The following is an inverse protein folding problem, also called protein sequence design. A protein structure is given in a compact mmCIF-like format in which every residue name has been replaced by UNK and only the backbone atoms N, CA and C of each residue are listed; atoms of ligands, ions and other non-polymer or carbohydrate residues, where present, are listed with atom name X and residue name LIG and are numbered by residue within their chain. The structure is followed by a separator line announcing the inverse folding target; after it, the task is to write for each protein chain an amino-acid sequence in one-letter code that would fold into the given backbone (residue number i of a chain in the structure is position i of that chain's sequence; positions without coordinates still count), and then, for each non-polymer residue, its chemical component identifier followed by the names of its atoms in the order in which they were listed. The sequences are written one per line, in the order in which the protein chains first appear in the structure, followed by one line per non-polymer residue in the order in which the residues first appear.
data_IF_770083206668
#
_entry.id   IF_770083206668
#
_cell.length_a   1.000
_cell.length_b   1.000
_cell.length_c   1.000
_cell.angle_alpha   90.00
_cell.angle_beta   90.00
_cell.angle_gamma   90.00
#
_symmetry.space_group_name_H-M   'P 1'
#
loop_
_entity.id
_entity.type
_entity.pdbx_description
1 polymer ?
#
# COMPACT_ATOMS: atom_id res chain seq x y z
N UNK A 1 -62.43 13.89 41.41
CA UNK A 1 -62.08 14.87 42.72
C UNK A 1 -61.07 14.93 43.44
N UNK A 2 -59.87 15.07 43.54
CA UNK A 2 -58.78 15.27 44.63
C UNK A 2 -58.51 14.07 45.67
N UNK A 3 -57.07 13.52 45.93
CA UNK A 3 -55.93 13.70 46.09
C UNK A 3 -55.17 12.49 46.70
N UNK A 4 -54.10 11.92 45.80
CA UNK A 4 -52.43 12.14 46.25
C UNK A 4 -52.69 12.08 47.89
N UNK A 5 -51.33 11.21 48.52
CA UNK A 5 -50.68 10.35 49.37
C UNK A 5 -51.24 9.37 49.88
N UNK A 6 -50.52 7.94 49.56
CA UNK A 6 -49.94 7.24 49.99
C UNK A 6 -48.77 6.91 49.31
N UNK A 7 -47.46 7.80 49.08
CA UNK A 7 -46.44 7.83 49.06
C UNK A 7 -45.59 7.21 49.93
N UNK A 8 -45.53 6.00 50.42
CA UNK A 8 -44.10 5.38 50.53
C UNK A 8 -44.19 3.77 50.78
N UNK A 9 -42.69 3.00 50.20
CA UNK A 9 -43.16 1.89 50.92
C UNK A 9 -43.07 0.35 49.42
N UNK A 10 -42.34 -0.12 49.41
CA UNK A 10 -42.76 -1.02 48.60
C UNK A 10 -42.74 -1.23 46.76
N UNK A 11 -41.83 -0.80 45.96
CA UNK A 11 -41.06 -1.35 44.93
C UNK A 11 -40.07 -0.93 45.07
N UNK A 12 -39.06 -1.57 46.10
CA UNK A 12 -37.69 -2.54 45.65
C UNK A 12 -37.59 -3.76 44.59
N UNK A 13 -37.85 -3.11 43.14
CA UNK A 13 -37.98 -3.80 42.54
C UNK A 13 -37.10 -3.08 40.78
N UNK A 14 -36.04 -2.75 41.34
CA UNK A 14 -35.27 -2.46 39.96
C UNK A 14 -34.47 -3.55 39.29
N UNK A 15 -35.37 -3.93 38.24
CA UNK A 15 -34.89 -4.72 37.70
C UNK A 15 -33.32 -5.61 37.10
N UNK A 16 -33.30 -6.88 37.71
CA UNK A 16 -31.67 -6.77 37.37
C UNK A 16 -31.72 -7.75 36.04
N UNK A 17 -31.59 -6.87 35.35
CA UNK A 17 -31.07 -7.68 34.13
C UNK A 17 -29.70 -8.25 33.90
N UNK A 18 -29.84 -9.29 34.10
CA UNK A 18 -29.08 -10.09 34.17
C UNK A 18 -28.58 -10.98 32.33
N UNK A 19 -27.67 -10.01 32.20
CA UNK A 19 -27.14 -10.44 31.04
C UNK A 19 -26.79 -11.66 31.15
N UNK A 20 -27.53 -12.56 30.17
CA UNK A 20 -26.67 -14.36 29.78
C UNK A 20 -25.47 -14.17 29.14
N UNK A 21 -24.19 -14.88 29.59
CA UNK A 21 -22.90 -15.18 28.93
C UNK A 21 -23.12 -16.27 28.27
N UNK A 22 -23.19 -16.15 26.54
CA UNK A 22 -23.38 -16.90 25.82
C UNK A 22 -22.06 -16.98 25.41
N UNK A 23 -21.05 -18.25 26.13
CA UNK A 23 -20.30 -18.76 25.16
C UNK A 23 -20.20 -19.47 24.64
N UNK A 24 -20.46 -18.91 23.26
CA UNK A 24 -20.27 -19.26 21.76
C UNK A 24 -19.25 -19.32 21.60
N UNK A 25 -18.11 -20.00 21.13
CA UNK A 25 -16.71 -20.42 20.95
C UNK A 25 -17.23 -20.63 19.43
N UNK A 26 -17.91 -19.32 18.57
CA UNK A 26 -17.58 -19.24 17.17
C UNK A 26 -16.04 -18.71 16.32
N UNK A 27 -15.22 -20.03 16.78
CA UNK A 27 -14.20 -19.95 15.84
C UNK A 27 -14.95 -19.17 14.06
N UNK A 28 -14.46 -17.93 14.52
CA UNK A 28 -14.10 -17.33 12.86
C UNK A 28 -12.52 -17.77 12.75
N UNK A 29 -12.69 -18.81 12.10
CA UNK A 29 -11.62 -19.01 11.08
C UNK A 29 -12.62 -18.72 9.79
N UNK A 30 -12.08 -17.40 9.12
CA UNK A 30 -11.74 -17.66 7.68
C UNK A 30 -11.97 -15.95 7.20
N UNK A 31 -11.24 -15.52 7.02
CA UNK A 31 -10.52 -13.84 6.11
C UNK A 31 -10.35 -12.30 7.26
N UNK A 32 -9.22 -13.17 7.60
CA UNK A 32 -8.31 -11.68 8.56
C UNK A 32 -7.14 -11.93 8.30
N UNK A 33 -6.10 -12.74 8.08
CA UNK A 33 -5.19 -12.62 7.60
C UNK A 33 -4.35 -12.63 6.74
N UNK A 34 -4.91 -12.17 5.78
CA UNK A 34 -3.99 -11.95 4.58
C UNK A 34 -3.90 -10.26 4.39
N UNK A 35 -4.66 -9.51 5.39
CA UNK A 35 -4.44 -7.99 5.04
C UNK A 35 -3.12 -7.43 6.39
N UNK A 36 -3.71 -8.37 7.46
CA UNK A 36 -2.44 -7.87 8.58
C UNK A 36 -1.36 -8.70 8.62
N UNK A 37 -0.70 -9.66 7.91
CA UNK A 37 0.24 -10.23 7.37
C UNK A 37 0.74 -9.26 5.91
N UNK A 38 0.24 -8.75 5.11
CA UNK A 38 0.39 -8.19 4.51
C UNK A 38 1.32 -7.09 4.85
N UNK A 39 0.16 -6.37 5.69
CA UNK A 39 1.16 -4.86 6.27
C UNK A 39 2.16 -5.04 7.16
N UNK A 40 2.36 -5.97 8.28
CA UNK A 40 3.12 -6.69 8.95
C UNK A 40 4.63 -7.11 7.91
N UNK A 41 4.30 -7.73 7.13
CA UNK A 41 5.59 -7.96 6.16
C UNK A 41 5.90 -6.80 5.37
N UNK A 42 5.22 -5.43 4.63
CA UNK A 42 5.63 -4.48 4.53
C UNK A 42 6.20 -3.79 5.88
N UNK A 43 5.91 -3.52 6.85
CA UNK A 43 6.50 -2.81 7.91
C UNK A 43 8.12 -3.61 7.83
N UNK A 44 8.14 -4.78 8.50
CA UNK A 44 9.29 -5.38 7.95
C UNK A 44 10.12 -5.35 7.00
N UNK A 45 9.49 -5.09 5.86
CA UNK A 45 10.44 -5.22 4.25
C UNK A 45 10.83 -3.74 4.20
N UNK A 46 10.39 -2.54 5.37
CA UNK A 46 11.02 -1.12 5.40
C UNK A 46 10.37 -0.42 3.99
N UNK A 47 9.13 -0.81 3.31
CA UNK A 47 8.68 -0.57 2.10
C UNK A 47 7.57 -0.12 2.21
N UNK A 48 6.82 0.51 1.86
CA UNK A 48 5.12 1.10 1.73
C UNK A 48 4.54 1.22 0.45
N UNK A 49 3.13 0.32 0.00
CA UNK A 49 2.85 0.66 -1.09
C UNK A 49 1.84 2.08 -1.31
N UNK A 50 2.31 2.49 -2.17
CA UNK A 50 1.80 4.25 -2.07
C UNK A 50 1.19 4.12 -3.62
N UNK A 51 0.25 4.93 -3.75
CA UNK A 51 -0.31 4.99 -5.00
C UNK A 51 0.54 6.10 -5.64
N UNK A 52 0.64 6.24 -7.05
CA UNK A 52 1.20 6.91 -7.93
C UNK A 52 0.85 8.29 -8.08
N UNK A 53 -0.19 8.65 -7.51
CA UNK A 53 -0.88 10.44 -7.32
C UNK A 53 -0.36 10.89 -5.97
N UNK A 54 0.62 9.94 -5.03
CA UNK A 54 1.30 10.47 -3.65
C UNK A 54 2.54 10.26 -4.16
N UNK A 55 3.47 10.06 -5.69
CA UNK A 55 4.30 10.49 -6.09
C UNK A 55 4.46 11.80 -6.53
N UNK A 56 5.43 13.12 -5.89
CA UNK A 56 5.22 14.82 -6.51
C UNK A 56 5.96 14.47 -7.55
N UNK A 57 5.42 14.77 -8.87
CA UNK A 57 5.55 15.02 -9.88
C UNK A 57 5.82 14.04 -10.77
N UNK A 58 5.08 12.89 -10.05
CA UNK A 58 4.83 11.85 -11.31
C UNK A 58 4.29 11.55 -12.53
N UNK A 59 2.86 12.58 -12.72
CA UNK A 59 2.12 12.55 -13.66
C UNK A 59 2.92 14.09 -14.44
N UNK A 60 3.68 14.74 -14.03
CA UNK A 60 4.55 15.70 -14.71
C UNK A 60 5.54 15.78 -15.65
N UNK A 61 6.38 14.45 -15.43
CA UNK A 61 7.24 13.54 -15.96
C UNK A 61 7.14 13.55 -17.52
N UNK A 62 7.87 13.20 -18.45
CA UNK A 62 7.68 12.79 -19.57
C UNK A 62 7.93 10.84 -19.40
N UNK A 63 6.37 10.11 -19.56
CA UNK A 63 6.30 8.89 -18.98
C UNK A 63 6.58 8.57 -20.45
N UNK A 64 6.96 9.02 -21.57
CA UNK A 64 6.30 8.29 -22.60
C UNK A 64 7.88 7.85 -22.91
N UNK A 65 8.82 8.95 -22.60
CA UNK A 65 10.13 9.07 -22.70
C UNK A 65 10.71 8.15 -21.62
N UNK A 66 10.41 8.17 -20.54
CA UNK A 66 11.14 6.91 -19.58
C UNK A 66 10.22 5.20 -20.16
N UNK A 67 9.34 5.56 -20.82
CA UNK A 67 8.87 4.06 -21.73
C UNK A 67 9.56 3.46 -22.59
N UNK A 68 10.29 4.97 -23.41
CA UNK A 68 11.21 4.30 -24.59
C UNK A 68 12.61 3.75 -23.49
N UNK A 69 13.22 4.06 -22.54
CA UNK A 69 14.05 3.99 -22.13
C UNK A 69 14.08 2.57 -21.49
N UNK A 70 13.00 2.37 -21.13
CA UNK A 70 12.24 0.91 -20.73
C UNK A 70 12.29 0.29 -21.31
N UNK A 71 11.73 0.35 -22.74
CA UNK A 71 11.71 -0.95 -23.75
C UNK A 71 13.47 -1.19 -24.36
N UNK A 72 14.31 -0.41 -23.92
CA UNK A 72 15.92 -0.62 -24.44
C UNK A 72 15.97 -1.61 -23.51
N UNK A 73 16.23 -1.13 -22.02
CA UNK A 73 16.37 -1.65 -21.03
C UNK A 73 15.96 -3.45 -21.17
N UNK A 74 14.74 -3.49 -21.70
CA UNK A 74 14.20 -5.15 -21.74
C UNK A 74 14.70 -5.78 -22.62
N UNK A 75 15.98 -5.17 -23.89
CA UNK A 75 17.15 -6.30 -23.99
C UNK A 75 17.81 -6.86 -23.43
N UNK A 76 18.14 -6.87 -22.44
CA UNK A 76 18.62 -7.36 -21.36
C UNK A 76 17.77 -7.70 -20.55
N UNK A 77 16.91 -7.01 -19.49
CA UNK A 77 16.12 -7.22 -18.37
C UNK A 77 14.83 -8.46 -18.93
N UNK A 78 14.31 -8.44 -19.91
CA UNK A 78 13.40 -10.26 -20.28
C UNK A 78 14.06 -11.22 -19.84
N UNK A 79 15.61 -11.43 -19.44
CA UNK A 79 16.19 -12.43 -19.38
C UNK A 79 15.49 -12.73 -18.13
N UNK A 80 15.04 -12.02 -17.02
CA UNK A 80 14.69 -12.40 -15.51
C UNK A 80 12.89 -12.48 -15.83
N UNK A 81 12.37 -13.39 -14.86
CA UNK A 81 11.24 -14.13 -15.55
C UNK A 81 10.26 -13.16 -14.44
N UNK A 82 10.77 -12.20 -13.33
CA UNK A 82 9.72 -11.01 -12.84
C UNK A 82 9.74 -10.13 -13.69
N UNK A 83 10.37 -9.87 -14.67
CA UNK A 83 10.47 -8.77 -16.29
C UNK A 83 10.33 -9.11 -17.12
N UNK A 84 10.08 -10.21 -17.35
CA UNK A 84 10.14 -10.75 -18.83
C UNK A 84 8.32 -10.49 -19.32
N UNK A 85 7.35 -10.62 -18.41
CA UNK A 85 6.10 -10.51 -19.05
C UNK A 85 6.03 -8.56 -19.21
N UNK A 86 6.55 -7.90 -18.19
CA UNK A 86 5.93 -6.45 -18.15
C UNK A 86 7.40 -5.90 -19.55
N UNK A 87 8.26 -6.44 -19.79
CA UNK A 87 9.20 -6.24 -20.88
C UNK A 87 8.28 -6.30 -22.39
N UNK A 88 7.72 -7.40 -22.42
CA UNK A 88 6.81 -7.90 -22.84
C UNK A 88 5.47 -7.09 -22.98
N UNK A 89 4.59 -6.90 -22.42
CA UNK A 89 3.97 -5.72 -22.38
C UNK A 89 4.04 -3.99 -23.26
N UNK A 90 5.31 -3.89 -22.09
CA UNK A 90 6.10 -2.09 -23.36
C UNK A 90 6.44 -2.24 -24.40
N UNK A 91 6.79 -3.61 -25.42
CA UNK A 91 6.84 -3.42 -26.88
C UNK A 91 5.50 -2.94 -27.57
N UNK A 92 4.68 -3.31 -26.57
CA UNK A 92 3.61 -2.92 -27.41
C UNK A 92 2.54 -1.99 -26.71
N UNK A 93 3.26 -1.05 -26.30
CA UNK A 93 2.71 -0.10 -25.18
C UNK A 93 2.99 1.46 -25.80
N UNK A 94 2.86 2.64 -26.36
CA UNK A 94 3.17 4.08 -26.35
C UNK A 94 2.97 4.67 -25.54
N UNK A 95 1.76 4.47 -24.51
CA UNK A 95 1.41 5.33 -23.19
C UNK A 95 2.01 5.33 -22.19
N UNK A 96 2.69 5.62 -21.72
CA UNK A 96 3.87 5.83 -20.50
C UNK A 96 3.07 5.62 -19.23
N UNK A 97 2.26 6.45 -18.69
CA UNK A 97 1.40 7.26 -17.74
C UNK A 97 0.41 5.80 -17.25
N UNK A 98 0.10 4.62 -18.48
CA UNK A 98 -1.19 3.78 -18.30
C UNK A 98 -0.25 2.77 -18.11
N UNK A 99 0.98 2.41 -18.98
CA UNK A 99 2.10 1.76 -19.05
C UNK A 99 2.54 1.20 -17.42
N UNK A 100 3.15 2.53 -16.69
CA UNK A 100 3.42 2.08 -15.34
C UNK A 100 2.43 2.20 -14.32
N UNK A 101 1.50 2.71 -14.31
CA UNK A 101 -0.16 2.39 -13.48
C UNK A 101 -0.43 1.35 -13.48
N UNK A 102 -0.43 0.48 -14.74
CA UNK A 102 -1.18 -0.82 -14.95
C UNK A 102 -0.33 -1.80 -14.58
N UNK A 103 0.93 -1.69 -14.34
CA UNK A 103 1.97 -3.22 -14.92
C UNK A 103 2.87 -2.85 -13.30
N UNK A 104 2.71 -2.20 -12.91
CA UNK A 104 3.67 -1.51 -11.49
C UNK A 104 3.41 -1.49 -10.63
N UNK A 105 3.76 -1.68 -9.00
CA UNK A 105 3.02 -1.44 -7.80
C UNK A 105 4.44 -0.47 -7.21
N UNK A 106 3.45 0.92 -6.72
CA UNK A 106 4.90 1.68 -6.39
C UNK A 106 4.94 1.00 -4.93
N UNK A 107 6.59 1.69 -4.47
CA UNK A 107 6.45 1.55 -3.10
C UNK A 107 7.30 2.44 -2.46
N UNK A 108 7.11 3.14 -1.19
CA UNK A 108 8.31 4.11 -0.63
C UNK A 108 8.49 3.66 0.30
N UNK A 109 10.62 3.47 -0.04
CA UNK A 109 11.62 3.01 0.85
C UNK A 109 11.99 3.76 2.06
N UNK A 110 12.42 3.23 3.40
CA UNK A 110 12.49 3.82 4.44
C UNK A 110 14.23 3.13 4.44
N UNK A 111 14.91 3.82 5.34
CA UNK A 111 16.60 3.87 5.54
C UNK A 111 16.29 2.48 6.65
N UNK A 112 17.60 1.78 7.28
CA UNK A 112 17.36 0.90 8.65
C UNK A 112 17.28 1.70 9.86
N UNK A 113 17.23 3.17 10.43
CA UNK A 113 16.39 4.09 10.95
C UNK A 113 15.24 4.21 10.85
N UNK A 114 14.55 4.12 9.60
CA UNK A 114 13.02 4.37 9.32
C UNK A 114 13.07 5.84 8.90
N UNK A 115 13.65 6.61 8.53
CA UNK A 115 13.92 7.54 7.40
C UNK A 115 13.48 7.41 6.07
N UNK A 116 12.78 8.33 5.39
CA UNK A 116 12.57 8.32 4.13
C UNK A 116 12.78 9.58 3.32
N UNK A 117 14.14 9.96 4.01
CA UNK A 117 15.18 10.86 2.85
C UNK A 117 16.34 10.61 2.28
N UNK A 118 16.96 10.62 1.55
CA UNK A 118 18.20 10.14 0.55
C UNK A 118 18.71 11.47 0.34
N UNK A 119 20.33 11.16 0.23
CA UNK A 119 21.27 12.29 -0.32
C UNK A 119 21.08 11.81 -2.19
N UNK A 120 20.70 12.08 -3.19
CA UNK A 120 21.00 12.16 -4.93
C UNK A 120 22.07 12.84 -4.91
N UNK A 121 23.14 12.51 -5.51
CA UNK A 121 24.35 12.90 -6.18
C UNK A 121 24.02 12.17 -7.40
N UNK A 122 24.95 13.14 -8.22
CA UNK A 122 25.07 12.92 -9.95
C UNK A 122 26.44 12.32 -10.59
N UNK A 123 25.88 11.89 -11.35
CA UNK A 123 27.89 11.26 -12.59
C UNK A 123 27.43 11.22 -13.53
N UNK A 124 28.33 11.62 -14.39
CA UNK A 124 28.46 11.55 -15.91
C UNK A 124 29.72 10.89 -16.90
N UNK A 125 29.35 11.24 -18.08
CA UNK A 125 30.59 10.62 -18.67
C UNK A 125 31.76 11.31 -19.09
N UNK A 126 32.85 11.65 -18.85
CA UNK A 126 34.01 12.52 -19.22
C UNK A 126 33.95 12.08 -21.12
N UNK A 127 34.45 12.86 -21.78
CA UNK A 127 34.50 13.08 -23.18
C UNK A 127 36.05 13.17 -23.16
N UNK A 128 36.92 12.31 -23.77
CA UNK A 128 38.33 12.66 -23.76
C UNK A 128 39.29 12.70 -24.91
N UNK A 129 39.61 13.69 -25.47
CA UNK A 129 40.45 13.73 -26.51
C UNK A 129 42.12 13.38 -26.82
N UNK A 130 42.38 11.87 -26.89
CA UNK A 130 43.82 11.46 -27.20
C UNK A 130 44.60 11.88 -28.37
N UNK A 131 45.64 11.89 -28.46
CA UNK A 131 46.40 11.52 -29.18
C UNK A 131 47.49 10.62 -29.63
#
# INVERSE_FOLDING_TARGET
MKNLIFLSSLIFLITACSKKDENISIEKKYSQNSLESKYEKEILNKMQIVPFSQIKGFFDDDLNHALEVFKKDCQKSQRYEELKNVCQKAQHTNDGAMFFVSNFQAYKLYDNNSNDEGMITGYYEPLLYGS
#
